data_IF_567313870408
#
_entry.id   IF_567313870408
#
_cell.length_a   1.000
_cell.length_b   1.000
_cell.length_c   1.000
_cell.angle_alpha   90.00
_cell.angle_beta   90.00
_cell.angle_gamma   90.00
#
_symmetry.space_group_name_H-M   'P 1'
#
loop_
_entity.id
_entity.type
_entity.pdbx_description
1 polymer ?
#
# COMPACT_ATOMS: atom_id res chain seq x y z
N UNK A 1 -7.35 -7.06 -74.19
CA UNK A 1 -5.78 -6.73 -74.89
C UNK A 1 -6.96 -5.15 -75.22
N UNK A 2 -7.09 -4.03 -74.66
CA UNK A 2 -6.91 -2.97 -75.33
C UNK A 2 -8.16 -2.64 -76.33
N UNK A 3 -8.97 -1.25 -75.60
CA UNK A 3 -8.95 -0.06 -75.98
C UNK A 3 -10.60 0.62 -75.59
N UNK A 4 -10.17 2.18 -74.86
CA UNK A 4 -9.52 2.84 -74.79
C UNK A 4 -10.58 3.93 -74.64
N UNK A 5 -10.82 4.13 -72.93
CA UNK A 5 -10.04 5.76 -72.36
C UNK A 5 -10.58 7.14 -72.75
N UNK A 6 -11.35 7.17 -73.62
CA UNK A 6 -12.02 8.45 -74.66
C UNK A 6 -13.61 8.74 -74.30
N UNK A 7 -14.09 8.16 -73.20
CA UNK A 7 -15.52 8.82 -72.68
C UNK A 7 -15.61 9.37 -71.17
N UNK A 8 -14.34 9.27 -71.00
CA UNK A 8 -13.78 9.72 -69.69
C UNK A 8 -13.63 11.43 -69.45
N UNK A 9 -13.43 11.98 -70.75
CA UNK A 9 -12.73 13.38 -70.87
C UNK A 9 -13.68 14.29 -70.77
N UNK A 10 -15.45 14.22 -71.37
CA UNK A 10 -16.19 15.13 -71.79
C UNK A 10 -17.47 15.22 -71.08
N UNK A 11 -17.21 14.26 -69.78
CA UNK A 11 -18.33 14.90 -68.49
C UNK A 11 -17.67 15.27 -67.28
N UNK A 12 -16.34 15.54 -67.43
CA UNK A 12 -15.76 16.15 -66.16
C UNK A 12 -15.74 17.68 -66.79
N UNK A 13 -16.00 18.27 -67.12
CA UNK A 13 -15.58 19.88 -67.87
C UNK A 13 -16.83 20.90 -67.79
N UNK A 14 -17.42 20.29 -66.43
CA UNK A 14 -18.78 21.25 -66.25
C UNK A 14 -19.17 21.10 -64.54
N UNK A 15 -18.21 21.10 -64.31
CA UNK A 15 -18.05 21.13 -62.31
C UNK A 15 -16.63 21.81 -62.01
N UNK A 16 -16.27 22.56 -62.68
CA UNK A 16 -15.28 23.97 -62.41
C UNK A 16 -16.33 25.18 -61.47
N UNK A 17 -16.11 25.09 -60.30
CA UNK A 17 -16.14 26.15 -59.73
C UNK A 17 -16.59 25.73 -58.17
N UNK A 18 -15.98 24.49 -57.45
CA UNK A 18 -16.11 24.52 -56.14
C UNK A 18 -14.29 25.60 -55.80
N UNK A 19 -15.12 27.19 -55.57
CA UNK A 19 -14.21 28.12 -54.64
C UNK A 19 -13.60 27.85 -54.25
N UNK A 20 -12.15 27.64 -54.45
CA UNK A 20 -11.34 27.39 -52.92
C UNK A 20 -10.73 28.39 -52.92
N UNK A 21 -11.60 28.40 -51.18
CA UNK A 21 -11.51 30.12 -49.88
C UNK A 21 -10.29 28.86 -49.72
N UNK A 22 -9.11 29.54 -49.92
CA UNK A 22 -7.89 29.62 -49.20
C UNK A 22 -7.74 30.37 -47.93
N UNK A 23 -8.20 29.43 -46.58
CA UNK A 23 -7.95 29.64 -45.37
C UNK A 23 -6.65 29.88 -45.73
N UNK A 24 -6.23 30.95 -45.42
CA UNK A 24 -5.00 31.47 -44.98
C UNK A 24 -4.57 30.99 -43.63
N UNK A 25 -3.40 30.44 -43.37
CA UNK A 25 -3.61 29.54 -42.08
C UNK A 25 -2.89 30.28 -41.22
N UNK A 26 -4.09 30.73 -40.52
CA UNK A 26 -3.66 31.79 -38.92
C UNK A 26 -2.40 30.91 -37.93
N UNK A 27 -1.88 31.31 -37.86
CA UNK A 27 -0.65 30.86 -36.77
C UNK A 27 -1.86 30.38 -35.27
N UNK A 28 -1.28 29.18 -34.37
CA UNK A 28 -1.74 28.42 -33.73
C UNK A 28 -2.42 29.96 -32.53
N UNK A 29 -1.57 30.68 -32.34
CA UNK A 29 -1.90 31.87 -31.54
C UNK A 29 -2.84 32.56 -31.89
N UNK A 30 -2.78 32.98 -33.16
CA UNK A 30 -4.15 33.70 -34.09
C UNK A 30 -4.96 32.93 -33.70
N UNK A 31 -5.17 31.01 -33.75
CA UNK A 31 -6.22 30.51 -33.76
C UNK A 31 -6.78 30.73 -32.04
N UNK A 32 -5.65 30.55 -31.09
CA UNK A 32 -5.99 30.57 -29.34
C UNK A 32 -6.45 32.59 -29.80
N UNK A 33 -6.31 33.34 -29.83
CA UNK A 33 -7.08 34.92 -29.73
C UNK A 33 -8.50 34.66 -30.10
N UNK A 34 -8.62 34.19 -31.11
CA UNK A 34 -9.74 34.25 -31.88
C UNK A 34 -10.91 33.06 -30.97
N UNK A 35 -10.19 32.06 -30.64
CA UNK A 35 -11.11 31.10 -29.64
C UNK A 35 -11.69 32.13 -28.53
N UNK A 36 -10.54 32.34 -27.53
CA UNK A 36 -11.03 33.26 -26.55
C UNK A 36 -12.06 34.61 -26.91
N UNK A 37 -11.63 35.48 -27.91
CA UNK A 37 -12.93 36.60 -28.48
C UNK A 37 -14.41 35.68 -28.45
N UNK A 38 -14.43 34.74 -29.31
CA UNK A 38 -15.61 34.00 -29.92
C UNK A 38 -16.49 33.55 -28.36
N UNK A 39 -15.45 32.00 -28.00
CA UNK A 39 -16.30 31.55 -27.31
C UNK A 39 -15.95 31.77 -25.78
N UNK A 40 -15.20 33.18 -25.39
CA UNK A 40 -14.80 33.43 -23.94
C UNK A 40 -13.89 32.65 -23.35
N UNK A 41 -13.06 32.95 -22.27
CA UNK A 41 -11.88 32.45 -21.50
C UNK A 41 -12.43 30.91 -20.93
N UNK A 42 -13.66 30.87 -20.71
CA UNK A 42 -14.60 29.61 -20.18
C UNK A 42 -15.04 28.38 -21.08
N UNK A 43 -14.39 28.41 -22.12
CA UNK A 43 -14.57 27.07 -22.84
C UNK A 43 -13.62 26.65 -22.71
N UNK A 44 -12.00 27.36 -22.34
CA UNK A 44 -11.16 26.13 -22.27
C UNK A 44 -11.14 25.55 -20.80
N UNK A 45 -12.20 25.81 -20.15
CA UNK A 45 -12.39 25.74 -18.66
C UNK A 45 -13.44 24.21 -18.47
N UNK A 46 -14.08 23.98 -19.80
CA UNK A 46 -15.55 23.04 -19.76
C UNK A 46 -15.58 21.80 -19.16
N UNK A 47 -14.31 21.46 -20.02
CA UNK A 47 -13.18 19.91 -19.58
C UNK A 47 -12.72 19.73 -18.78
N UNK A 48 -12.47 20.63 -17.46
CA UNK A 48 -11.43 20.77 -16.62
C UNK A 48 -12.19 21.00 -15.48
N UNK A 49 -13.56 21.21 -14.94
CA UNK A 49 -14.20 21.08 -14.29
C UNK A 49 -14.72 19.52 -13.48
N UNK A 50 -15.12 18.74 -15.02
CA UNK A 50 -15.42 17.48 -14.82
C UNK A 50 -14.31 16.82 -14.03
N UNK A 51 -12.92 16.66 -15.06
CA UNK A 51 -11.87 15.73 -14.93
C UNK A 51 -11.21 16.12 -13.34
N UNK A 52 -11.39 17.77 -12.72
CA UNK A 52 -10.92 17.87 -11.34
C UNK A 52 -12.16 17.21 -10.49
N UNK A 53 -13.32 17.33 -10.67
CA UNK A 53 -14.44 16.30 -9.78
C UNK A 53 -13.94 14.74 -9.75
N UNK A 54 -13.58 14.47 -10.96
CA UNK A 54 -13.31 13.01 -10.98
C UNK A 54 -11.87 12.66 -9.94
N UNK A 55 -10.84 13.94 -10.45
CA UNK A 55 -10.00 13.37 -9.35
C UNK A 55 -9.91 13.38 -7.58
N UNK A 56 -10.91 14.51 -6.94
CA UNK A 56 -11.33 14.64 -6.30
C UNK A 56 -11.84 13.64 -5.16
N UNK A 57 -12.77 12.58 -5.52
CA UNK A 57 -13.17 11.49 -5.18
C UNK A 57 -12.20 10.12 -3.97
N UNK A 58 -11.12 10.17 -4.49
CA UNK A 58 -10.16 9.40 -4.01
C UNK A 58 -9.60 10.36 -2.93
N UNK A 59 -8.93 11.92 -2.71
CA UNK A 59 -8.72 12.28 -2.16
C UNK A 59 -9.56 12.90 -1.19
N UNK A 60 -10.91 12.97 -1.00
CA UNK A 60 -11.93 13.05 -0.16
C UNK A 60 -11.26 11.54 0.59
N UNK A 61 -11.94 10.72 0.01
CA UNK A 61 -11.38 9.34 1.02
C UNK A 61 -10.25 8.86 1.80
N UNK A 62 -8.90 9.27 1.50
CA UNK A 62 -7.95 9.78 2.15
C UNK A 62 -7.99 10.38 3.09
N UNK A 63 -8.18 11.59 2.85
CA UNK A 63 -8.20 12.73 3.96
C UNK A 63 -9.62 12.43 5.30
N UNK A 64 -10.81 11.67 4.39
CA UNK A 64 -11.50 11.30 5.52
C UNK A 64 -11.50 10.00 6.36
N UNK A 65 -10.41 9.39 6.11
CA UNK A 65 -9.98 7.88 6.91
C UNK A 65 -8.74 8.50 7.46
N UNK A 66 -8.00 9.44 7.07
CA UNK A 66 -6.82 9.93 8.19
C UNK A 66 -7.54 10.55 9.02
N UNK A 67 -8.54 11.49 9.22
CA UNK A 67 -9.43 12.50 9.60
C UNK A 67 -9.89 11.88 11.27
N UNK A 68 -10.45 10.68 10.08
CA UNK A 68 -11.35 9.88 11.41
C UNK A 68 -10.48 8.58 12.13
N UNK A 69 -9.39 7.91 11.42
CA UNK A 69 -8.08 7.34 12.44
C UNK A 69 -7.47 8.56 13.56
N UNK A 70 -7.71 10.01 13.37
CA UNK A 70 -7.41 10.19 14.15
C UNK A 70 -8.12 11.25 15.61
N UNK A 71 -9.37 10.95 15.13
CA UNK A 71 -10.19 10.91 15.99
C UNK A 71 -10.65 9.85 16.54
N UNK A 72 -10.58 9.07 15.99
CA UNK A 72 -10.85 7.46 16.85
C UNK A 72 -9.43 7.33 18.50
N UNK A 73 -8.41 7.57 17.27
CA UNK A 73 -7.20 7.26 18.60
C UNK A 73 -7.64 8.06 19.69
N UNK A 74 -7.78 9.70 19.75
CA UNK A 74 -8.28 11.14 20.85
C UNK A 74 -9.46 9.64 21.61
N UNK A 75 -10.61 9.44 20.68
CA UNK A 75 -11.92 9.06 21.57
C UNK A 75 -11.84 7.95 22.30
N UNK A 76 -10.89 6.73 21.95
CA UNK A 76 -11.02 5.47 22.77
C UNK A 76 -9.61 5.41 23.17
N UNK A 77 -9.78 4.25 24.56
CA UNK A 77 -8.80 3.68 24.20
C UNK A 77 -8.96 2.60 24.01
N UNK A 78 -8.38 1.90 22.87
CA UNK A 78 -8.04 0.72 21.88
C UNK A 78 -8.56 -0.58 22.45
N UNK A 79 -9.97 -1.27 21.95
CA UNK A 79 -10.33 -2.25 22.80
C UNK A 79 -9.90 -3.44 21.71
N UNK A 80 -9.90 -4.70 21.89
CA UNK A 80 -9.37 -5.76 21.23
C UNK A 80 -10.01 -6.18 19.67
N UNK A 81 -10.53 -5.30 19.72
CA UNK A 81 -11.80 -5.25 18.17
C UNK A 81 -11.15 -4.40 17.46
N UNK A 82 -11.05 -2.65 18.36
CA UNK A 82 -10.11 -1.93 17.44
C UNK A 82 -8.26 -2.24 17.10
N UNK A 83 -8.14 -3.30 17.30
CA UNK A 83 -6.54 -3.54 17.37
C UNK A 83 -6.59 -4.27 16.13
N UNK A 84 -7.79 -5.26 16.15
CA UNK A 84 -7.99 -6.62 14.64
C UNK A 84 -8.49 -5.38 13.35
N UNK A 85 -9.04 -4.35 13.93
CA UNK A 85 -9.70 -3.34 12.40
C UNK A 85 -9.11 -2.27 12.11
N UNK A 86 -7.99 -1.97 12.74
CA UNK A 86 -7.11 -0.71 12.88
C UNK A 86 -5.33 -0.86 11.89
N UNK A 87 -5.08 -2.38 12.04
CA UNK A 87 -3.93 -2.74 11.59
C UNK A 87 -2.77 -2.35 12.88
N UNK A 88 -3.31 -2.60 14.31
CA UNK A 88 -2.75 -1.45 15.12
C UNK A 88 -0.97 -1.90 14.90
N UNK A 89 -0.32 -0.67 15.65
CA UNK A 89 0.57 -0.56 16.31
C UNK A 89 0.57 -0.42 17.56
N UNK A 90 1.15 -1.80 18.51
CA UNK A 90 1.50 -2.13 19.63
C UNK A 90 2.47 -1.39 20.39
N UNK A 91 3.34 -0.59 19.91
CA UNK A 91 4.98 0.33 20.18
C UNK A 91 4.50 1.33 18.61
N UNK A 92 4.77 2.28 19.44
CA UNK A 92 5.10 3.82 18.79
C UNK A 92 5.84 4.71 19.27
N UNK A 93 6.99 4.73 18.59
CA UNK A 93 8.26 5.76 18.81
C UNK A 93 8.71 6.08 20.64
N UNK A 94 9.03 4.52 20.85
CA UNK A 94 9.85 4.02 22.47
C UNK A 94 11.27 4.25 21.93
N UNK A 95 11.43 4.84 22.23
CA UNK A 95 13.30 4.73 22.33
C UNK A 95 13.87 3.10 23.62
N UNK A 96 14.45 2.49 23.10
CA UNK A 96 14.58 1.04 23.24
C UNK A 96 16.38 0.73 22.98
N UNK A 97 16.79 0.15 23.88
CA UNK A 97 18.33 0.22 24.25
C UNK A 97 18.83 -1.03 23.10
N UNK A 98 17.68 -2.27 23.43
CA UNK A 98 17.82 -3.77 22.56
C UNK A 98 16.24 -4.56 22.12
N UNK A 99 16.45 -5.19 21.51
CA UNK A 99 15.38 -5.60 20.78
C UNK A 99 16.27 -7.17 20.45
N UNK A 100 15.43 -8.26 20.71
CA UNK A 100 15.34 -10.08 20.03
C UNK A 100 14.65 -10.07 19.20
N UNK A 101 14.88 -10.53 17.83
CA UNK A 101 13.84 -10.61 17.25
C UNK A 101 14.51 -12.40 16.81
N UNK A 102 12.97 -13.17 16.52
CA UNK A 102 13.54 -14.31 15.60
C UNK A 102 13.26 -14.68 14.52
N UNK A 103 14.42 -14.49 13.59
CA UNK A 103 14.41 -14.00 12.17
C UNK A 103 14.91 -15.84 11.92
N UNK A 104 14.00 -15.72 10.68
CA UNK A 104 14.65 -17.26 9.75
C UNK A 104 16.00 -17.50 9.37
N UNK A 105 16.92 -16.21 9.41
CA UNK A 105 18.18 -16.79 9.38
C UNK A 105 19.04 -16.89 11.07
N UNK A 106 17.89 -16.74 12.26
CA UNK A 106 18.65 -17.37 13.28
C UNK A 106 17.83 -16.25 14.44
N UNK A 107 18.40 -16.52 15.54
CA UNK A 107 17.76 -15.45 16.44
C UNK A 107 19.12 -14.07 16.77
N UNK A 108 18.38 -13.27 16.30
CA UNK A 108 19.34 -11.84 16.79
C UNK A 108 18.91 -10.95 17.84
N UNK A 109 19.95 -10.10 17.61
CA UNK A 109 19.86 -8.97 18.95
C UNK A 109 20.52 -7.73 17.67
N UNK A 110 19.66 -6.80 17.86
CA UNK A 110 19.51 -5.21 17.07
C UNK A 110 19.81 -4.43 18.23
N UNK A 111 20.75 -3.74 18.67
CA UNK A 111 21.33 -2.82 18.67
C UNK A 111 21.24 -1.52 18.35
N UNK A 112 21.72 -0.13 18.63
CA UNK A 112 21.76 1.37 18.27
C UNK A 112 22.48 1.13 17.17
N UNK A 113 22.36 1.88 15.86
CA UNK A 113 23.30 1.69 15.00
C UNK A 113 23.87 0.26 14.62
N UNK A 114 22.57 -0.52 14.60
CA UNK A 114 23.10 -1.99 13.76
C UNK A 114 23.23 -1.60 11.90
N UNK A 115 23.79 -2.97 11.39
CA UNK A 115 23.77 -2.53 9.62
C UNK A 115 22.43 -2.95 9.27
N UNK A 116 21.85 -1.97 8.54
CA UNK A 116 20.50 -2.04 7.84
C UNK A 116 20.05 -3.09 7.11
N UNK A 117 19.06 -3.89 7.41
CA UNK A 117 19.11 -5.04 6.58
C UNK A 117 17.59 -5.48 6.82
N UNK A 118 16.98 -6.05 5.89
CA UNK A 118 15.53 -6.64 6.04
C UNK A 118 15.98 -8.29 6.47
N UNK A 119 14.59 -8.24 7.27
CA UNK A 119 14.57 -10.12 7.96
C UNK A 119 12.98 -10.53 8.15
N UNK A 120 13.12 -11.73 7.30
CA UNK A 120 11.79 -12.37 8.08
C UNK A 120 11.78 -13.05 9.13
N UNK A 121 10.57 -12.48 10.06
CA UNK A 121 10.53 -13.46 11.07
C UNK A 121 10.07 -14.39 11.29
N UNK A 122 10.32 -15.38 12.11
CA UNK A 122 9.58 -17.07 12.15
C UNK A 122 8.64 -16.98 13.38
N UNK A 123 7.82 -17.37 13.42
CA UNK A 123 6.40 -17.54 14.57
C UNK A 123 7.81 -17.71 16.02
N UNK A 124 7.55 -16.84 16.41
CA UNK A 124 8.70 -16.71 17.70
C UNK A 124 8.24 -15.32 18.81
N UNK A 125 9.17 -15.47 19.91
CA UNK A 125 9.19 -14.37 20.69
C UNK A 125 10.23 -13.16 20.58
N UNK A 126 9.43 -12.07 20.19
CA UNK A 126 10.32 -10.42 20.06
C UNK A 126 10.41 -10.27 21.77
N UNK A 127 12.00 -10.12 22.50
CA UNK A 127 11.93 -9.28 23.57
C UNK A 127 12.79 -8.39 23.24
N UNK A 128 12.00 -7.01 23.63
CA UNK A 128 12.00 -5.28 23.83
C UNK A 128 12.74 -4.97 25.05
N UNK A 129 13.84 -4.49 25.37
CA UNK A 129 14.40 -4.56 26.46
C UNK A 129 14.02 -2.46 26.28
N UNK A 130 13.71 -1.92 27.15
CA UNK A 130 13.82 -0.29 27.53
C UNK A 130 14.81 -0.37 28.30
N UNK A 131 15.00 -0.87 29.29
CA UNK A 131 16.02 -0.68 30.46
C UNK A 131 16.32 -1.61 31.12
N UNK A 132 17.71 -1.73 31.39
CA UNK A 132 18.31 -3.07 32.13
C UNK A 132 17.24 -3.87 32.91
N UNK A 133 16.33 -3.20 33.48
CA UNK A 133 15.37 -3.84 34.66
C UNK A 133 13.87 -4.58 34.09
N UNK A 134 13.72 -3.49 32.80
CA UNK A 134 12.37 -3.63 32.24
C UNK A 134 12.16 -3.95 30.68
N UNK A 135 11.80 -5.37 30.69
CA UNK A 135 12.12 -6.38 29.40
C UNK A 135 10.54 -6.72 29.20
N UNK A 136 9.97 -6.42 28.08
CA UNK A 136 8.25 -7.19 27.71
C UNK A 136 9.05 -8.02 26.49
N UNK A 137 7.97 -8.99 26.71
CA UNK A 137 7.99 -9.84 25.42
C UNK A 137 6.74 -10.38 25.11
N UNK A 138 6.94 -10.53 23.67
CA UNK A 138 5.55 -10.34 22.99
C UNK A 138 5.89 -11.65 21.81
N UNK A 139 4.81 -12.69 22.16
CA UNK A 139 4.55 -13.56 21.00
C UNK A 139 4.14 -13.01 19.59
N UNK A 140 4.87 -13.53 18.31
CA UNK A 140 4.79 -12.73 16.67
C UNK A 140 4.59 -14.20 16.18
N UNK A 141 3.50 -13.95 15.36
CA UNK A 141 3.19 -15.31 14.50
C UNK A 141 3.95 -15.15 13.02
N UNK A 142 4.70 -14.18 12.85
CA UNK A 142 5.86 -13.65 12.12
C UNK A 142 5.32 -12.43 11.03
N UNK A 143 6.34 -12.02 10.44
CA UNK A 143 6.18 -10.64 9.76
C UNK A 143 7.54 -10.59 9.29
N UNK A 144 7.79 -9.30 8.95
CA UNK A 144 9.12 -8.84 8.51
C UNK A 144 9.73 -7.73 9.60
N UNK A 145 11.10 -7.42 9.99
CA UNK A 145 11.79 -7.12 10.56
C UNK A 145 12.66 -5.93 9.62
N UNK A 146 12.40 -4.82 9.76
CA UNK A 146 13.33 -3.47 8.69
C UNK A 146 14.08 -3.00 9.50
N UNK A 147 15.38 -3.35 9.05
CA UNK A 147 16.40 -2.17 10.25
C UNK A 147 17.07 -0.79 9.71
N UNK A 148 16.63 -0.08 9.76
CA UNK A 148 17.10 1.25 8.89
C UNK A 148 18.45 2.16 9.01
N UNK A 149 19.01 2.88 8.49
CA UNK A 149 20.30 3.21 8.64
C UNK A 149 20.42 4.49 9.65
N UNK A 150 19.01 4.64 9.68
CA UNK A 150 19.14 6.15 10.99
C UNK A 150 18.74 5.59 12.28
N UNK A 151 19.19 4.06 12.53
CA UNK A 151 18.77 3.46 14.09
C UNK A 151 17.62 3.19 14.34
N UNK A 152 16.83 3.36 13.46
CA UNK A 152 14.94 3.31 13.71
C UNK A 152 14.46 1.22 13.05
N UNK A 153 14.00 0.89 13.74
CA UNK A 153 13.09 -0.52 13.66
C UNK A 153 11.87 -0.36 13.87
N UNK A 154 11.43 -0.64 12.24
CA UNK A 154 10.03 -1.27 11.79
C UNK A 154 9.95 -2.64 11.60
N UNK A 155 8.68 -3.29 12.87
CA UNK A 155 8.49 -4.62 12.85
C UNK A 155 7.20 -4.70 12.38
N UNK A 156 6.53 -5.17 10.83
CA UNK A 156 5.64 -5.51 10.61
C UNK A 156 4.72 -6.63 10.58
N UNK A 157 4.24 -7.05 11.86
CA UNK A 157 3.94 -8.71 12.17
C UNK A 157 2.25 -8.29 11.55
N UNK A 158 2.03 -9.71 11.58
CA UNK A 158 0.36 -10.58 11.51
C UNK A 158 -0.34 -10.60 12.53
N UNK A 159 0.09 -11.01 13.43
CA UNK A 159 -0.86 -10.86 14.61
C UNK A 159 0.67 -11.05 16.05
N UNK A 160 0.37 -10.68 17.37
CA UNK A 160 1.37 -10.23 18.19
C UNK A 160 0.76 -10.19 19.35
N UNK A 161 1.14 -10.92 20.36
CA UNK A 161 0.07 -11.34 21.60
C UNK A 161 1.16 -10.98 22.68
N UNK A 162 0.65 -10.38 24.16
CA UNK A 162 1.77 -10.24 25.30
C UNK A 162 2.03 -11.51 25.38
N UNK A 163 2.92 -12.05 25.96
CA UNK A 163 2.81 -13.52 26.61
C UNK A 163 1.55 -13.89 27.86
N UNK A 164 1.67 -12.74 28.63
CA UNK A 164 0.64 -12.83 29.49
C UNK A 164 -1.21 -13.27 29.00
N UNK A 165 -1.20 -13.05 27.72
CA UNK A 165 -2.68 -13.44 27.27
C UNK A 165 -2.80 -15.27 26.76
N UNK A 166 -1.82 -16.05 26.82
CA UNK A 166 -1.55 -17.31 26.59
C UNK A 166 -2.25 -18.36 27.22
N UNK A 167 -3.17 -19.21 27.00
CA UNK A 167 -3.50 -20.34 27.62
C UNK A 167 -3.23 -21.61 26.90
N UNK A 168 -2.64 -22.66 27.51
CA UNK A 168 -2.14 -23.69 26.94
C UNK A 168 -3.28 -24.99 26.35
N UNK A 169 -4.54 -24.99 26.34
CA UNK A 169 -5.49 -25.76 26.26
C UNK A 169 -5.78 -25.66 24.91
N UNK A 170 -5.71 -24.97 23.94
CA UNK A 170 -6.34 -25.15 22.86
C UNK A 170 -6.01 -25.33 21.00
N UNK A 171 -4.36 -26.07 21.78
CA UNK A 171 -3.92 -26.23 20.08
C UNK A 171 -3.73 -27.28 20.12
N UNK A 172 -4.89 -28.06 19.39
CA UNK A 172 -5.12 -29.78 19.09
C UNK A 172 -5.96 -30.12 18.56
N UNK A 173 -5.76 -29.65 17.12
CA UNK A 173 -7.07 -30.45 16.22
C UNK A 173 -6.83 -29.97 14.58
N UNK A 174 -6.55 -31.27 13.86
CA UNK A 174 -6.62 -30.92 12.33
C UNK A 174 -5.14 -30.87 11.71
N UNK A 175 -5.63 -31.62 10.31
CA UNK A 175 -6.33 -32.32 9.36
C UNK A 175 -5.39 -33.17 8.13
N UNK A 176 -5.74 -34.06 7.26
CA UNK A 176 -4.90 -34.73 6.28
C UNK A 176 -4.97 -34.39 5.02
N UNK A 177 -4.19 -34.12 4.30
CA UNK A 177 -3.88 -33.47 2.86
C UNK A 177 -2.40 -33.46 2.79
N UNK A 178 -2.11 -33.21 1.94
CA UNK A 178 -0.80 -32.43 1.55
C UNK A 178 -0.45 -31.27 1.48
N UNK A 179 -1.77 -29.93 1.01
CA UNK A 179 -1.94 -28.91 1.20
C UNK A 179 -1.64 -28.75 2.78
N UNK A 180 -3.13 -29.41 3.28
CA UNK A 180 -3.12 -29.73 4.81
C UNK A 180 -1.29 -29.89 5.75
N UNK A 181 -1.01 -30.89 5.02
CA UNK A 181 0.20 -30.90 5.48
C UNK A 181 1.50 -29.72 5.50
N UNK A 182 0.97 -28.63 4.45
CA UNK A 182 1.94 -27.90 4.39
C UNK A 182 1.81 -26.89 5.49
N UNK A 183 0.45 -26.40 5.68
CA UNK A 183 -0.42 -25.55 6.44
C UNK A 183 -0.18 -26.52 7.95
N UNK A 184 -0.68 -27.55 8.17
CA UNK A 184 0.07 -28.24 9.91
C UNK A 184 1.24 -28.23 9.49
N UNK A 185 2.54 -27.97 9.24
CA UNK A 185 3.79 -27.68 9.32
C UNK A 185 3.79 -26.41 9.82
N UNK A 186 3.13 -25.17 9.28
CA UNK A 186 3.45 -24.11 9.90
C UNK A 186 2.67 -23.95 10.81
N UNK A 187 1.33 -24.80 11.22
CA UNK A 187 0.76 -24.21 12.49
C UNK A 187 1.58 -25.30 13.60
N UNK A 188 2.17 -26.35 13.13
CA UNK A 188 2.85 -27.18 14.40
C UNK A 188 4.04 -26.10 14.61
N UNK A 189 4.68 -25.65 13.85
CA UNK A 189 5.76 -24.55 13.90
C UNK A 189 5.57 -24.01 14.96
N UNK A 190 4.25 -22.68 14.51
CA UNK A 190 3.72 -21.77 15.34
C UNK A 190 3.37 -22.08 16.45
N UNK A 191 2.76 -23.29 17.10
CA UNK A 191 2.33 -24.42 18.34
C UNK A 191 3.59 -24.74 19.09
N UNK A 192 4.63 -25.14 18.62
CA UNK A 192 6.00 -25.46 19.15
C UNK A 192 6.75 -24.67 19.77
N UNK A 193 6.76 -23.38 18.85
CA UNK A 193 7.53 -22.08 19.06
C UNK A 193 6.23 -21.39 20.58
N UNK A 194 5.50 -21.81 19.98
CA UNK A 194 4.43 -21.27 21.46
C UNK A 194 4.67 -22.05 22.75
N UNK A 195 4.52 -23.13 22.54
CA UNK A 195 4.72 -24.23 23.61
C UNK A 195 6.41 -23.92 24.11
N UNK A 196 7.53 -23.52 23.21
CA UNK A 196 8.81 -23.18 23.81
C UNK A 196 8.97 -21.58 24.43
N UNK A 197 7.90 -20.72 24.27
CA UNK A 197 7.60 -19.87 24.82
C UNK A 197 6.93 -19.72 26.03
N UNK A 198 6.34 -20.37 26.62
CA UNK A 198 5.41 -20.44 27.33
C UNK A 198 6.29 -21.47 28.81
N UNK A 199 6.91 -22.40 28.34
CA UNK A 199 7.89 -22.85 28.86
C UNK A 199 9.29 -22.81 29.70
N UNK A 200 9.64 -21.07 28.86
CA UNK A 200 10.89 -20.69 28.98
C UNK A 200 10.28 -19.23 30.02
#
# INVERSE_FOLDING_TARGET
MTTRKDSLDESVKSESSVKQVKAKRLGTISTVLKIIEEDGIMAFWQGVIPALILVINPIIQYTSFEQLKVQLEKFKKLGNLDFFLLGATIYKNVEVQQVNIAATSGDMGILASHVPSIEQLKPGVIEVIENANTTKKFFVSGGFAIINPNSSLDINVVEAFPLEEFSPERAATSGSSEEERNIAKVEVEVLESLQSALSK
#
